data_IF_151081926392
#
_entry.id   IF_151081926392
#
_cell.length_a   1.000
_cell.length_b   1.000
_cell.length_c   1.000
_cell.angle_alpha   90.00
_cell.angle_beta   90.00
_cell.angle_gamma   90.00
#
_symmetry.space_group_name_H-M   'P 1'
#
loop_
_entity.id
_entity.type
_entity.pdbx_description
1 polymer ?
#
# COMPACT_ATOMS: atom_id res chain seq x y z
N UNK A 1 -6.14 -23.36 -3.94
CA UNK A 1 -6.02 -22.51 -4.52
C UNK A 1 -6.49 -21.24 -3.64
N UNK A 2 -7.48 -21.04 -2.51
CA UNK A 2 -7.68 -20.55 -1.46
C UNK A 2 -6.59 -19.99 -0.74
N UNK A 3 -5.46 -20.90 -0.38
CA UNK A 3 -4.57 -20.29 0.77
C UNK A 3 -4.09 -18.53 -0.44
N UNK A 4 -3.69 -19.13 -1.63
CA UNK A 4 -2.85 -18.03 -2.54
C UNK A 4 -3.51 -16.76 -2.43
N UNK A 5 -4.84 -16.76 -2.42
CA UNK A 5 -5.82 -15.54 -2.37
C UNK A 5 -5.49 -15.08 -1.50
N UNK A 6 -5.27 -15.11 -0.23
CA UNK A 6 -5.84 -14.64 1.29
C UNK A 6 -4.07 -14.37 1.12
N UNK A 7 -3.38 -14.80 1.60
CA UNK A 7 -1.93 -14.77 1.43
C UNK A 7 -1.33 -13.42 0.90
N UNK A 8 -1.62 -13.31 -0.45
CA UNK A 8 -1.48 -12.26 -1.79
C UNK A 8 -1.66 -10.91 -0.73
N UNK A 9 -3.26 -10.34 -0.23
CA UNK A 9 -3.91 -9.38 0.25
C UNK A 9 -2.82 -9.58 1.75
N UNK A 10 -2.56 -10.64 2.71
CA UNK A 10 -2.01 -10.44 3.34
C UNK A 10 -0.71 -10.02 3.58
N UNK A 11 -0.12 -10.15 2.90
CA UNK A 11 1.59 -9.76 2.71
C UNK A 11 2.02 -8.25 2.29
N UNK A 12 0.79 -7.70 1.18
CA UNK A 12 0.59 -6.43 0.82
C UNK A 12 0.33 -5.76 1.51
N UNK A 13 -0.82 -5.96 3.34
CA UNK A 13 -1.17 -5.71 4.43
C UNK A 13 -0.01 -5.37 5.17
N UNK A 14 0.82 -6.32 5.52
CA UNK A 14 1.98 -6.50 6.82
C UNK A 14 3.47 -5.46 5.96
N UNK A 15 3.78 -6.03 5.16
CA UNK A 15 5.22 -5.22 4.13
C UNK A 15 4.73 -3.50 5.17
N UNK A 16 4.29 -3.19 4.24
CA UNK A 16 3.79 -1.91 4.68
C UNK A 16 3.62 -1.28 5.30
N UNK A 17 3.22 -1.93 6.32
CA UNK A 17 2.40 -1.92 7.87
C UNK A 17 3.98 -1.66 8.35
N UNK A 18 4.44 -2.87 8.52
CA UNK A 18 5.79 -2.93 9.09
C UNK A 18 6.66 -1.90 8.81
N UNK A 19 6.93 -1.80 7.31
CA UNK A 19 7.37 -0.34 6.74
C UNK A 19 7.40 0.90 7.25
N UNK A 20 6.11 1.15 7.68
CA UNK A 20 5.17 2.59 7.95
C UNK A 20 5.65 2.52 9.45
N UNK A 21 5.84 1.56 10.13
CA UNK A 21 5.94 1.51 12.10
C UNK A 21 7.29 1.59 11.68
N UNK A 22 8.22 1.10 11.67
CA UNK A 22 9.59 1.50 11.51
C UNK A 22 10.25 2.85 10.82
N UNK A 23 9.89 2.97 9.59
CA UNK A 23 9.80 4.69 9.64
C UNK A 23 9.84 5.13 10.43
N UNK A 24 8.49 5.71 11.52
CA UNK A 24 8.21 6.65 11.92
C UNK A 24 8.54 6.30 13.32
N UNK A 25 9.30 4.83 13.90
CA UNK A 25 10.11 4.76 15.23
C UNK A 25 11.56 5.00 14.99
N UNK A 26 11.99 4.91 13.37
CA UNK A 26 13.59 5.86 13.23
C UNK A 26 13.44 7.53 13.28
N UNK A 27 12.01 8.15 13.48
CA UNK A 27 11.87 9.52 13.34
C UNK A 27 11.53 10.01 12.22
N UNK A 28 11.44 9.28 11.01
CA UNK A 28 11.47 9.38 9.37
C UNK A 28 9.80 9.64 9.10
N UNK A 29 9.69 10.90 9.76
CA UNK A 29 7.78 11.05 9.66
C UNK A 29 7.63 11.27 7.92
N UNK A 30 8.51 11.68 7.48
CA UNK A 30 8.43 12.25 6.26
C UNK A 30 7.97 10.92 4.72
N UNK A 31 8.77 10.31 5.39
CA UNK A 31 8.46 9.15 4.61
C UNK A 31 7.30 8.24 4.48
N UNK A 32 6.45 8.69 5.29
CA UNK A 32 5.20 7.96 5.30
C UNK A 32 4.04 8.70 4.11
N UNK A 33 4.12 9.49 4.46
CA UNK A 33 3.37 10.53 2.96
C UNK A 33 4.21 10.18 2.05
N UNK A 34 5.44 10.34 1.83
CA UNK A 34 5.83 10.28 0.10
C UNK A 34 5.67 8.79 0.18
N UNK A 35 5.88 7.50 0.60
CA UNK A 35 5.43 5.91 -0.12
C UNK A 35 3.89 6.31 0.09
N UNK A 36 3.06 6.53 0.81
CA UNK A 36 1.62 6.86 0.76
C UNK A 36 1.43 6.98 -0.88
N UNK A 37 1.76 8.48 -1.04
CA UNK A 37 1.46 9.33 -2.49
C UNK A 37 2.02 8.06 -3.33
N UNK A 38 3.10 7.85 -3.12
CA UNK A 38 4.20 6.86 -4.47
C UNK A 38 2.72 5.92 -4.94
N UNK A 39 2.47 4.94 -3.69
CA UNK A 39 1.63 4.54 -3.49
C UNK A 39 0.41 4.01 -4.76
N UNK A 40 -0.19 5.29 -3.81
CA UNK A 40 -1.44 5.96 -5.41
C UNK A 40 -1.30 6.34 -6.54
N UNK A 41 -0.02 6.92 -6.72
CA UNK A 41 0.15 7.37 -8.15
C UNK A 41 0.42 6.46 -9.04
N UNK A 42 1.00 4.89 -8.15
CA UNK A 42 1.07 3.71 -8.58
C UNK A 42 -0.62 3.04 -8.83
N UNK A 43 -0.90 3.08 -8.23
CA UNK A 43 -2.77 2.99 -8.07
C UNK A 43 -2.85 3.92 -9.47
N UNK A 44 -3.23 5.04 -9.61
CA UNK A 44 -3.53 5.87 -11.03
C UNK A 44 -3.66 5.41 -12.13
N UNK A 45 -2.21 5.08 -12.32
CA UNK A 45 -1.39 4.48 -13.18
C UNK A 45 -1.48 3.21 -13.93
N UNK A 46 -1.35 2.38 -12.33
CA UNK A 46 -2.27 1.05 -12.83
C UNK A 46 -3.68 1.42 -13.61
N UNK A 47 -4.60 1.59 -13.13
CA UNK A 47 -5.82 1.80 -13.51
C UNK A 47 -6.25 2.60 -14.62
N UNK A 48 -5.33 3.68 -14.68
CA UNK A 48 -5.17 4.51 -16.56
C UNK A 48 -4.56 3.60 -17.32
N UNK A 49 -3.91 2.74 -17.08
CA UNK A 49 -2.85 1.79 -18.35
C UNK A 49 -3.58 0.68 -18.47
N UNK A 50 -4.39 -0.31 -17.22
CA UNK A 50 -5.57 -1.19 -17.20
C UNK A 50 -6.60 -1.20 -18.43
N UNK A 51 -7.13 0.19 -18.34
CA UNK A 51 -7.95 0.90 -19.31
C UNK A 51 -8.06 1.35 -20.54
N UNK A 52 -6.77 1.13 -21.50
CA UNK A 52 -6.59 1.45 -22.26
C UNK A 52 -5.85 -0.17 -22.86
N UNK A 53 -5.69 -1.06 -22.08
CA UNK A 53 -5.32 -2.30 -22.59
C UNK A 53 -6.51 -3.39 -22.24
N UNK A 54 -7.23 -4.13 -23.63
CA UNK A 54 -8.20 -5.16 -24.04
C UNK A 54 -7.70 -6.63 -23.42
N UNK A 55 -8.82 -7.32 -23.11
CA UNK A 55 -8.14 -8.65 -22.56
C UNK A 55 -7.82 -9.29 -21.48
N UNK A 56 -6.81 -10.07 -21.25
CA UNK A 56 -6.18 -10.33 -20.32
C UNK A 56 -5.01 -9.71 -19.53
N UNK A 57 -4.65 -9.34 -20.11
CA UNK A 57 -3.67 -7.82 -19.81
C UNK A 57 -4.32 -6.77 -19.16
N UNK A 58 -5.39 -6.20 -19.14
CA UNK A 58 -6.10 -5.61 -18.10
C UNK A 58 -6.03 -5.81 -16.58
N UNK A 59 -6.52 -6.87 -16.52
CA UNK A 59 -6.32 -7.92 -15.13
C UNK A 59 -4.86 -7.78 -14.22
N UNK A 60 -3.87 -7.69 -14.87
CA UNK A 60 -2.61 -7.56 -14.55
C UNK A 60 -2.55 -6.11 -13.90
N UNK A 61 -2.94 -5.36 -14.38
CA UNK A 61 -3.20 -3.60 -13.78
C UNK A 61 -3.88 -3.86 -12.80
N UNK A 62 -4.97 -3.88 -13.00
CA UNK A 62 -6.45 -4.66 -11.69
C UNK A 62 -5.61 -5.12 -10.51
N UNK A 63 -4.95 -6.42 -10.82
CA UNK A 63 -4.37 -6.82 -9.44
C UNK A 63 -3.08 -6.26 -8.96
N UNK A 64 -2.39 -4.99 -9.83
CA UNK A 64 -1.66 -4.69 -8.95
C UNK A 64 -1.83 -2.86 -8.19
N UNK A 65 -3.18 -2.55 -9.21
CA UNK A 65 -4.03 -1.46 -8.16
C UNK A 65 -4.37 -2.43 -6.86
N UNK A 66 -5.29 -3.17 -7.20
CA UNK A 66 -6.07 -3.53 -5.88
C UNK A 66 -5.84 -4.45 -4.85
N UNK A 67 -4.76 -5.61 -5.55
CA UNK A 67 -4.04 -6.21 -4.49
C UNK A 67 -3.00 -6.11 -3.82
N UNK A 68 -1.81 -4.95 -4.70
CA UNK A 68 -0.50 -4.81 -4.28
C UNK A 68 -0.98 -3.35 -2.89
N UNK A 69 -1.17 -2.43 -4.60
CA UNK A 69 -1.11 -0.80 -3.62
C UNK A 69 -1.63 -0.35 -3.16
N UNK A 70 -3.15 -1.07 -3.23
CA UNK A 70 -4.30 -0.50 -2.00
C UNK A 70 -4.20 -0.87 -1.05
N UNK A 71 -4.01 -2.03 -0.75
CA UNK A 71 -3.79 -2.49 0.76
C UNK A 71 -2.15 -2.44 1.50
N UNK A 72 -1.34 -1.48 0.36
CA UNK A 72 -0.15 -1.07 0.91
C UNK A 72 0.00 1.08 1.26
N UNK A 73 -1.02 1.33 0.47
CA UNK A 73 -1.36 2.71 1.27
C UNK A 73 -2.16 2.71 2.28
N UNK A 74 -3.30 1.55 2.30
CA UNK A 74 -3.86 1.50 3.87
C UNK A 74 -2.73 1.09 4.98
N UNK A 75 -2.17 0.25 4.70
CA UNK A 75 -1.11 -0.36 5.69
C UNK A 75 -0.04 1.51 6.57
N UNK A 76 0.40 1.48 5.29
CA UNK A 76 0.75 3.15 5.52
C UNK A 76 0.83 3.65 6.20
N UNK A 77 -0.70 4.26 5.70
CA UNK A 77 -1.42 5.32 6.37
C UNK A 77 -2.31 5.49 7.82
N UNK A 78 -2.38 3.93 7.92
CA UNK A 78 -3.12 3.28 9.20
C UNK A 78 -1.79 3.36 10.05
N UNK A 79 -0.38 2.57 10.06
CA UNK A 79 0.78 2.87 10.83
C UNK A 79 0.88 4.01 10.66
N UNK A 80 0.97 5.22 9.68
CA UNK A 80 1.33 6.22 10.30
C UNK A 80 0.50 6.86 10.93
N UNK A 81 -0.80 6.98 11.26
CA UNK A 81 -1.89 7.59 12.09
C UNK A 81 -1.23 6.89 13.71
N UNK A 82 -1.46 5.38 13.91
CA UNK A 82 -1.08 4.94 14.92
C UNK A 82 0.06 5.71 15.40
N UNK A 83 1.04 5.84 14.59
CA UNK A 83 2.49 6.06 15.29
C UNK A 83 2.66 7.64 15.64
N UNK A 84 1.92 8.60 14.61
CA UNK A 84 1.57 9.49 14.78
C UNK A 84 0.50 9.95 16.68
N UNK A 85 -0.63 9.37 16.43
CA UNK A 85 -1.36 8.95 17.79
C UNK A 85 -0.24 8.96 19.36
N UNK A 86 0.60 7.96 19.18
CA UNK A 86 1.22 7.36 19.83
C UNK A 86 2.15 8.62 20.49
N UNK A 87 2.89 9.20 19.35
CA UNK A 87 3.91 10.57 19.74
C UNK A 87 3.45 11.46 20.13
N UNK A 88 2.00 11.68 20.61
CA UNK A 88 1.23 12.90 20.89
C UNK A 88 0.83 12.36 22.17
N UNK A 89 1.11 11.35 22.74
CA UNK A 89 0.48 10.70 24.01
C UNK A 89 2.01 10.63 25.01
N UNK A 90 3.02 10.23 24.15
CA UNK A 90 4.40 10.24 25.19
C UNK A 90 5.28 11.39 25.16
#
# INVERSE_FOLDING_TARGET
>A
MAFMVYVVPVLCFVIPLIIGVLAMRHGIGWAVPVLALLLIAVMVWAVWQGRQVRGWDGIGYAILAFLMAAPGALGVLAGGVIGWWRRRRT
#
